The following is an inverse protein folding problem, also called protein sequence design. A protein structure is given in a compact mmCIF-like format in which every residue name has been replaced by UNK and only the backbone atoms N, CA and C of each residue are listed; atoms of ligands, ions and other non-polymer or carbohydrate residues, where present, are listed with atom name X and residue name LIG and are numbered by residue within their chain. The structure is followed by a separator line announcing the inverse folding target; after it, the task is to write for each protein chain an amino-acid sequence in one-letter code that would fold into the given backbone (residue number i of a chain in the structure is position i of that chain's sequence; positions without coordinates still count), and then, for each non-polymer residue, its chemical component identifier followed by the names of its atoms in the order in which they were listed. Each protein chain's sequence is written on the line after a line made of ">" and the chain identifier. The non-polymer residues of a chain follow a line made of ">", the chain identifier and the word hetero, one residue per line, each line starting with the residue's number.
data_IF_680196384002
#
_entry.id   IF_680196384002
#
_cell.length_a   1.000
_cell.length_b   1.000
_cell.length_c   1.000
_cell.angle_alpha   90.00
_cell.angle_beta   90.00
_cell.angle_gamma   90.00
#
_symmetry.space_group_name_H-M   'P 1'
#
loop_
_entity.id
_entity.type
_entity.pdbx_description
1 polymer ?
#
# COMPACT_ATOMS: atom_id res chain seq x y z
N UNK A 1 -2.12 -5.42 -2.25
CA UNK A 1 -1.77 -6.38 -1.31
C UNK A 1 -2.97 -6.59 -0.22
N UNK A 2 -3.28 -7.67 -0.66
CA UNK A 2 -4.19 -8.37 0.72
C UNK A 2 -3.85 -8.01 1.58
N UNK A 3 -2.92 -7.94 2.07
CA UNK A 3 -2.41 -8.59 3.96
C UNK A 3 -2.91 -6.60 4.62
N UNK A 4 -2.60 -5.85 3.58
CA UNK A 4 -2.98 -3.96 4.10
C UNK A 4 -4.24 -3.64 3.94
N UNK A 5 -4.87 -4.69 2.42
CA UNK A 5 -6.30 -4.08 2.60
C UNK A 5 -6.69 -4.72 3.89
N UNK A 6 -6.45 -6.08 4.22
CA UNK A 6 -7.44 -6.58 5.51
C UNK A 6 -7.01 -5.77 6.55
N UNK A 7 -6.10 -5.41 6.80
CA UNK A 7 -6.20 -4.19 8.01
C UNK A 7 -6.71 -3.29 7.56
N UNK A 8 -6.68 -2.43 6.86
CA UNK A 8 -7.37 -1.18 6.33
C UNK A 8 -8.82 -1.68 6.45
N UNK A 9 -9.76 -2.62 6.04
CA UNK A 9 -10.88 -3.18 6.46
C UNK A 9 -11.33 -3.21 7.82
N UNK A 10 -10.32 -3.69 8.62
CA UNK A 10 -10.82 -3.65 10.14
C UNK A 10 -10.53 -2.62 10.85
N UNK A 11 -9.46 -1.86 10.26
CA UNK A 11 -9.27 -0.22 10.39
C UNK A 11 -10.55 0.63 10.49
N UNK A 12 -11.25 0.48 9.02
CA UNK A 12 -12.81 0.58 8.66
C UNK A 12 -13.71 0.37 9.44
N UNK A 13 -13.80 -0.65 10.17
CA UNK A 13 -14.61 -1.63 11.01
C UNK A 13 -14.60 -1.18 12.57
N UNK A 14 -13.15 -1.11 12.97
CA UNK A 14 -13.19 -0.45 14.45
C UNK A 14 -13.71 1.01 14.29
N UNK A 15 -13.50 1.77 13.62
CA UNK A 15 -14.17 3.18 13.42
C UNK A 15 -15.51 3.49 13.12
N UNK A 16 -16.20 2.57 12.74
CA UNK A 16 -17.56 2.69 12.54
C UNK A 16 -18.39 1.94 13.90
N UNK A 17 -17.51 1.11 14.82
CA UNK A 17 -17.62 0.93 16.20
C UNK A 17 -17.55 1.57 17.06
N UNK A 18 -17.18 2.33 16.46
CA UNK A 18 -16.06 3.67 17.58
C UNK A 18 -15.49 3.09 18.79
N UNK A 19 -14.31 1.73 18.07
CA UNK A 19 -13.33 1.38 18.93
C UNK A 19 -11.85 2.42 18.31
N UNK A 20 -11.85 3.67 18.98
CA UNK A 20 -10.83 4.21 18.64
C UNK A 20 -9.69 3.80 18.60
N UNK A 21 -9.26 3.10 19.53
CA UNK A 21 -8.16 2.78 20.55
C UNK A 21 -7.45 1.56 19.03
N UNK A 22 -8.33 0.22 18.57
CA UNK A 22 -8.34 -0.74 17.91
C UNK A 22 -7.75 -0.19 16.28
N UNK A 23 -8.59 0.84 16.45
CA UNK A 23 -8.56 1.64 14.39
C UNK A 23 -7.26 2.26 14.59
N UNK A 24 -6.85 3.36 15.52
CA UNK A 24 -5.00 3.64 15.94
C UNK A 24 -4.43 2.62 15.50
N UNK A 25 -4.61 1.35 16.52
CA UNK A 25 -3.30 0.14 16.41
C UNK A 25 -3.26 -0.22 14.56
N UNK A 26 -4.28 -0.30 14.31
CA UNK A 26 -4.86 -1.06 12.88
C UNK A 26 -4.02 0.23 11.72
N UNK A 27 -4.52 1.30 11.61
CA UNK A 27 -3.84 2.27 10.96
C UNK A 27 -1.90 2.14 11.27
N UNK A 28 -1.85 2.44 12.09
CA UNK A 28 -0.35 2.23 12.72
C UNK A 28 0.90 0.95 12.32
N UNK A 29 -0.40 -0.20 12.51
CA UNK A 29 0.14 -1.14 11.45
C UNK A 29 0.26 -1.22 10.20
N UNK A 30 -0.50 -0.89 9.35
CA UNK A 30 -0.74 -0.51 8.00
C UNK A 30 0.80 -0.09 7.58
N UNK A 31 0.39 1.23 8.10
CA UNK A 31 1.76 2.51 7.77
C UNK A 31 3.00 1.95 7.87
N UNK A 32 3.17 0.82 9.10
CA UNK A 32 4.45 0.64 9.45
C UNK A 32 4.75 -0.85 8.39
N UNK A 33 3.79 -1.93 8.14
CA UNK A 33 4.19 -2.85 7.17
C UNK A 33 4.55 -2.06 5.91
N UNK A 34 3.38 -1.00 5.28
CA UNK A 34 3.45 -0.15 3.96
C UNK A 34 5.07 -0.11 3.72
N UNK A 35 5.49 0.92 4.74
CA UNK A 35 7.09 1.41 4.75
C UNK A 35 8.20 0.45 5.32
N UNK A 36 8.20 -0.34 5.98
CA UNK A 36 8.91 -1.62 5.98
C UNK A 36 8.83 -2.67 5.36
N UNK A 37 8.08 -2.72 4.94
CA UNK A 37 8.03 -3.58 3.58
C UNK A 37 8.12 -3.65 2.43
N UNK A 38 6.47 -3.03 2.10
CA UNK A 38 6.14 -2.94 0.54
C UNK A 38 6.86 -1.71 -0.16
N UNK A 39 7.07 -0.64 0.45
CA UNK A 39 8.14 0.19 -0.25
C UNK A 39 9.08 0.23 -0.40
N UNK A 40 10.32 -0.55 -0.31
CA UNK A 40 11.39 -0.77 -0.19
C UNK A 40 11.53 -1.54 -1.26
N UNK A 41 10.37 -2.32 -2.29
CA UNK A 41 10.56 -3.07 -3.24
C UNK A 41 9.49 -3.05 -4.30
N UNK A 42 8.68 -2.74 -3.67
CA UNK A 42 7.12 -2.80 -4.92
C UNK A 42 7.17 -1.87 -5.66
N UNK A 43 7.52 -0.39 -5.78
CA UNK A 43 7.88 0.76 -6.83
C UNK A 43 8.68 -0.28 -7.86
N UNK A 44 9.47 -0.83 -7.52
CA UNK A 44 10.64 -1.51 -8.53
C UNK A 44 9.93 -2.52 -8.70
N UNK A 45 9.36 -3.70 -8.37
CA UNK A 45 8.61 -4.94 -9.05
C UNK A 45 7.68 -4.25 -10.05
N UNK A 46 7.06 -2.98 -10.07
CA UNK A 46 5.92 -2.73 -10.85
C UNK A 46 6.84 -2.30 -12.02
N UNK A 47 8.09 -1.55 -11.88
CA UNK A 47 8.87 -0.62 -12.93
C UNK A 47 9.71 -2.20 -13.68
N UNK A 48 9.56 -3.01 -12.89
CA UNK A 48 10.36 -4.25 -13.49
C UNK A 48 8.89 -5.35 -14.29
N UNK A 49 8.17 -5.22 -13.74
CA UNK A 49 7.44 -6.10 -14.37
C UNK A 49 6.45 -5.00 -15.65
N UNK A 50 6.47 -3.89 -16.10
CA UNK A 50 6.47 -2.62 -16.80
C UNK A 50 7.02 -3.52 -17.89
N UNK A 51 8.36 -3.66 -17.57
CA UNK A 51 9.33 -3.30 -18.70
C UNK A 51 9.61 -5.26 -19.52
N UNK A 52 9.40 -5.80 -18.41
CA UNK A 52 9.21 -7.47 -18.97
C UNK A 52 7.97 -8.08 -19.11
N UNK A 53 6.63 -7.29 -19.05
CA UNK A 53 5.26 -8.04 -19.62
C UNK A 53 5.54 -7.81 -20.83
N UNK A 54 4.72 -9.04 -21.75
CA UNK A 54 5.05 -9.04 -23.07
C UNK A 54 3.21 -8.60 -23.62
N UNK A 55 1.99 -8.17 -22.64
CA UNK A 55 0.99 -8.13 -22.48
C UNK A 55 0.64 -6.66 -22.49
N UNK A 56 0.41 -6.05 -23.06
CA UNK A 56 -0.09 -4.28 -22.41
C UNK A 56 -0.93 -4.54 -21.20
N UNK A 57 -1.54 -5.32 -21.14
CA UNK A 57 -2.60 -5.49 -19.74
C UNK A 57 -1.76 -5.11 -18.64
N UNK A 58 -0.79 -6.03 -18.65
CA UNK A 58 -0.08 -6.00 -17.38
C UNK A 58 1.33 -5.25 -17.29
N UNK A 59 1.33 -4.44 -18.65
CA UNK A 59 2.06 -3.13 -18.22
C UNK A 59 1.15 -2.57 -17.83
N UNK A 60 -0.12 -1.69 -17.79
CA UNK A 60 -0.75 -0.97 -17.40
C UNK A 60 -1.29 -1.13 -15.71
N UNK A 61 -1.15 -2.91 -15.65
CA UNK A 61 -1.34 -2.84 -13.96
C UNK A 61 0.09 -2.27 -13.65
N UNK A 62 1.00 -2.62 -13.91
CA UNK A 62 2.13 -2.05 -13.62
C UNK A 62 2.56 -0.79 -13.28
N UNK A 63 1.81 0.09 -14.03
CA UNK A 63 1.89 1.47 -14.14
C UNK A 63 1.33 2.30 -13.00
N UNK A 64 -0.11 1.80 -13.06
CA UNK A 64 -0.96 1.85 -11.94
C UNK A 64 -0.65 1.80 -10.24
N UNK A 65 0.41 0.53 -10.32
CA UNK A 65 0.88 0.23 -9.09
C UNK A 65 2.10 0.69 -8.95
N UNK A 66 2.86 1.29 -10.12
CA UNK A 66 4.08 1.89 -9.46
C UNK A 66 3.49 3.24 -8.71
N UNK A 67 2.51 3.92 -9.70
CA UNK A 67 2.32 5.31 -9.63
C UNK A 67 1.40 5.39 -7.84
N UNK A 68 0.56 3.78 -7.55
CA UNK A 68 0.48 4.17 -6.00
C UNK A 68 1.30 4.13 -5.34
N UNK A 69 2.50 2.95 -5.46
CA UNK A 69 3.63 2.86 -4.51
C UNK A 69 4.57 4.24 -3.96
N UNK A 70 4.20 5.07 -5.19
CA UNK A 70 4.96 6.54 -5.39
C UNK A 70 4.27 7.67 -4.61
N UNK A 71 3.03 7.45 -4.37
CA UNK A 71 1.82 8.20 -3.69
C UNK A 71 2.36 7.64 -2.26
N UNK A 72 2.17 6.68 -1.92
CA UNK A 72 2.50 6.02 -0.59
C UNK A 72 3.77 6.30 0.24
N UNK A 73 5.12 6.60 -0.79
CA UNK A 73 6.39 7.07 -0.27
C UNK A 73 6.05 8.38 -0.02
N UNK A 74 5.03 9.14 -0.94
CA UNK A 74 5.37 10.69 -0.89
C UNK A 74 4.71 10.75 0.40
N UNK A 75 3.91 10.37 0.10
CA UNK A 75 2.66 10.21 1.94
C UNK A 75 3.66 9.97 3.35
N UNK A 76 4.60 8.61 3.16
CA UNK A 76 4.90 8.31 4.21
C UNK A 76 6.37 9.36 4.71
N UNK A 77 6.91 9.83 3.45
CA UNK A 77 8.40 11.49 3.71
C UNK A 77 6.73 12.61 4.69
N UNK A 78 6.17 13.34 4.13
CA UNK A 78 5.14 13.98 4.49
C UNK A 78 4.62 14.12 5.88
N UNK A 79 4.48 12.74 6.01
CA UNK A 79 3.91 12.35 7.90
C UNK A 79 5.35 11.93 8.82
N UNK A 80 6.55 12.51 8.72
CA UNK A 80 7.76 12.60 9.23
C UNK A 80 8.06 13.68 10.04
#
# INVERSE_FOLDING_TARGET
>A
CEFVAHLADREIAARQSGRREEARQLWAAERQFLTTHLLTWGGKFCADLSALASVEFYQAVARLGRGLFNDERIRAETNR
#
